data_IF_871534154244
#
_entry.id   IF_871534154244
#
_cell.length_a   1.000
_cell.length_b   1.000
_cell.length_c   1.000
_cell.angle_alpha   90.00
_cell.angle_beta   90.00
_cell.angle_gamma   90.00
#
_symmetry.space_group_name_H-M   'P 1'
#
loop_
_entity.id
_entity.type
_entity.pdbx_description
1 polymer ?
#
# COMPACT_ATOMS: atom_id res chain seq x y z
N UNK A 1 -12.85 -2.86 12.00
CA UNK A 1 -12.33 -3.08 11.07
C UNK A 1 -12.42 -1.72 9.87
N UNK A 2 -11.19 -1.38 9.48
CA UNK A 2 -11.60 -0.13 8.44
C UNK A 2 -12.02 -0.35 6.82
N UNK A 3 -11.78 0.20 6.07
CA UNK A 3 -12.48 -0.32 4.98
C UNK A 3 -11.06 0.34 3.80
N UNK A 4 -10.93 -0.71 2.79
CA UNK A 4 -10.28 -1.07 2.37
C UNK A 4 -10.32 -0.37 0.89
N UNK A 5 -10.03 0.62 -0.27
CA UNK A 5 -10.65 1.28 -0.89
C UNK A 5 -8.95 1.38 -1.64
N UNK A 6 -9.53 1.45 -3.49
CA UNK A 6 -8.31 0.97 -3.91
C UNK A 6 -8.17 2.10 -5.08
N UNK A 7 -7.26 2.68 -5.41
CA UNK A 7 -6.82 3.81 -6.28
C UNK A 7 -6.66 3.00 -7.70
N UNK A 8 -6.94 3.73 -8.78
CA UNK A 8 -7.16 2.85 -9.76
C UNK A 8 -5.74 2.91 -10.30
N UNK A 9 -4.34 3.69 -10.05
CA UNK A 9 -3.19 3.73 -10.65
C UNK A 9 -2.93 2.12 -9.40
N UNK A 10 -3.49 1.53 -8.01
CA UNK A 10 -2.77 0.15 -7.23
C UNK A 10 -3.58 -0.27 -8.02
N UNK A 11 -4.85 -0.66 -8.78
CA UNK A 11 -5.14 -1.54 -9.22
C UNK A 11 -4.42 -1.97 -10.29
N UNK A 12 -3.95 -1.42 -11.48
CA UNK A 12 -3.34 -1.23 -12.54
C UNK A 12 -1.78 -2.15 -12.32
N UNK A 13 -1.12 -1.60 -11.08
CA UNK A 13 -0.05 -2.16 -10.82
C UNK A 13 -0.16 -3.19 -10.21
N UNK A 14 -1.38 -3.80 -9.34
CA UNK A 14 -1.62 -5.46 -8.96
C UNK A 14 -1.43 -6.06 -10.10
N UNK A 15 -2.50 -5.94 -11.28
CA UNK A 15 -2.42 -6.64 -12.22
C UNK A 15 -1.10 -7.29 -13.16
N UNK A 16 -0.02 -6.14 -13.06
CA UNK A 16 1.45 -6.56 -13.62
C UNK A 16 2.37 -7.43 -12.35
N UNK A 17 1.80 -7.24 -11.35
CA UNK A 17 2.87 -8.53 -10.36
C UNK A 17 1.75 -9.83 -10.45
N UNK A 18 3.49 -10.94 -9.80
CA UNK A 18 2.73 -11.93 -10.07
C UNK A 18 1.79 -12.62 -9.14
N UNK A 19 1.03 -13.62 -9.39
CA UNK A 19 -0.28 -13.87 -8.91
C UNK A 19 0.04 -14.37 -7.20
N UNK A 20 1.44 -14.53 -6.81
CA UNK A 20 1.58 -15.64 -5.37
C UNK A 20 1.81 -14.35 -5.08
N UNK A 21 2.80 -13.40 -5.64
CA UNK A 21 3.08 -11.82 -5.07
C UNK A 21 2.39 -11.43 -4.75
N UNK A 22 1.29 -11.10 -5.71
CA UNK A 22 -0.13 -9.95 -5.33
C UNK A 22 -0.77 -10.69 -4.42
N UNK A 23 -1.12 -11.99 -4.03
CA UNK A 23 -2.16 -13.19 -3.15
C UNK A 23 -1.49 -12.35 -1.84
N UNK A 24 -0.22 -12.61 -1.49
CA UNK A 24 0.77 -12.22 -0.37
C UNK A 24 0.73 -10.42 0.01
N UNK A 25 0.57 -10.27 -0.78
CA UNK A 25 0.46 -8.13 -0.62
C UNK A 25 -1.45 -7.58 -0.19
N UNK A 26 -2.36 -8.85 -1.22
CA UNK A 26 -3.81 -8.70 -0.61
C UNK A 26 -3.75 -9.21 0.87
N UNK A 27 -3.01 -10.54 1.52
CA UNK A 27 -2.87 -10.87 2.91
C UNK A 27 -2.39 -9.72 3.51
N UNK A 28 -1.61 -8.80 3.42
CA UNK A 28 -0.72 -7.85 4.10
C UNK A 28 -1.46 -6.83 4.19
N UNK A 29 -2.53 -6.44 3.58
CA UNK A 29 -2.92 -5.13 3.56
C UNK A 29 -4.37 -5.17 4.31
N UNK A 30 -5.10 -6.70 4.45
CA UNK A 30 -6.08 -7.19 4.90
C UNK A 30 -5.65 -7.40 6.34
N UNK A 31 -4.61 -7.57 6.66
CA UNK A 31 -4.12 -7.71 8.06
C UNK A 31 -3.75 -6.04 8.59
N UNK A 32 -3.17 -4.93 7.56
CA UNK A 32 -3.04 -3.76 8.07
C UNK A 32 -4.19 -3.05 8.89
N UNK A 33 -5.64 -3.25 7.68
CA UNK A 33 -7.20 -3.08 7.82
C UNK A 33 -7.15 -3.08 9.17
N UNK A 34 -6.78 -4.45 9.83
CA UNK A 34 -7.48 -5.15 11.27
C UNK A 34 -6.27 -5.12 11.93
N UNK A 35 -5.04 -4.38 12.13
CA UNK A 35 -4.63 -4.27 13.03
C UNK A 35 -3.89 -2.46 12.94
N UNK A 36 -4.72 -1.48 12.07
CA UNK A 36 -4.16 -0.15 11.89
C UNK A 36 -3.48 0.69 12.89
N UNK A 37 -3.97 0.21 14.24
CA UNK A 37 -4.12 1.03 15.50
C UNK A 37 -2.63 0.75 16.31
N UNK A 38 -2.15 -0.57 15.86
CA UNK A 38 -0.94 -1.32 16.50
C UNK A 38 0.20 -1.04 15.65
N UNK A 39 -0.39 -1.08 14.19
CA UNK A 39 0.58 -0.18 13.19
C UNK A 39 1.35 0.17 13.32
N UNK A 40 2.83 0.79 13.49
CA UNK A 40 3.70 2.16 13.36
C UNK A 40 4.12 2.19 12.12
N UNK A 41 2.89 3.21 11.56
CA UNK A 41 3.22 3.69 10.04
C UNK A 41 4.10 4.68 10.12
N UNK A 42 5.06 4.05 8.69
CA UNK A 42 6.40 4.86 8.05
C UNK A 42 5.93 5.70 7.60
N UNK A 43 5.76 7.12 7.25
CA UNK A 43 4.91 8.72 6.74
C UNK A 43 6.40 8.46 5.37
N UNK A 44 5.89 8.95 4.37
CA UNK A 44 6.26 9.71 3.36
C UNK A 44 6.71 10.80 3.18
N UNK A 45 7.58 11.48 2.63
CA UNK A 45 7.93 12.91 2.74
C UNK A 45 7.52 13.52 1.53
N UNK A 46 8.29 14.83 1.28
CA UNK A 46 8.55 15.68 -0.61
C UNK A 46 6.81 15.32 -0.70
N UNK A 47 7.47 14.76 -2.19
CA UNK A 47 5.88 14.73 -3.15
C UNK A 47 4.66 13.49 -2.49
N UNK A 48 5.28 12.98 -1.73
CA UNK A 48 4.59 11.67 -1.24
C UNK A 48 3.82 12.07 0.40
N UNK A 49 4.09 13.09 0.46
CA UNK A 49 3.54 13.78 2.49
C UNK A 49 2.21 13.48 1.95
N UNK A 50 1.79 12.78 3.59
CA UNK A 50 0.23 12.65 3.53
C UNK A 50 0.20 11.20 2.95
N UNK A 51 0.86 10.43 3.32
CA UNK A 51 0.83 8.76 2.44
C UNK A 51 2.31 7.85 3.62
N UNK A 52 1.51 6.86 2.96
CA UNK A 52 2.51 5.80 4.58
C UNK A 52 2.93 4.46 3.81
N UNK A 53 4.00 3.91 4.19
CA UNK A 53 4.72 2.78 3.34
C UNK A 53 4.65 1.55 3.96
N UNK A 54 3.90 0.17 3.61
CA UNK A 54 4.13 -1.12 3.90
C UNK A 54 5.09 -1.74 3.38
N UNK A 55 5.93 -2.11 4.01
CA UNK A 55 6.83 -3.20 3.60
C UNK A 55 6.38 -4.67 3.57
N UNK A 56 6.37 -4.82 2.27
CA UNK A 56 6.30 -6.69 2.41
C UNK A 56 7.60 -7.00 1.17
N UNK A 57 8.33 -7.70 1.93
CA UNK A 57 9.40 -8.21 1.46
C UNK A 57 9.94 -7.37 0.74
N UNK A 58 10.43 -6.94 -0.71
CA UNK A 58 11.05 -6.35 -1.63
C UNK A 58 9.89 -5.70 -1.99
N UNK A 59 8.46 -5.68 -1.73
CA UNK A 59 7.62 -4.69 -2.42
C UNK A 59 7.10 -3.83 -1.39
N UNK A 60 6.61 -2.97 -1.92
CA UNK A 60 6.26 -1.63 -1.06
C UNK A 60 4.92 -1.22 -1.68
N UNK A 61 3.63 -1.17 -0.37
CA UNK A 61 2.21 -0.40 -0.97
C UNK A 61 2.70 0.56 0.19
N UNK A 62 2.02 1.85 -0.81
CA UNK A 62 1.60 3.13 -0.32
C UNK A 62 0.43 3.66 -0.49
N UNK A 63 -0.06 4.01 1.11
CA UNK A 63 -1.23 3.98 1.26
C UNK A 63 -1.30 5.42 2.30
N UNK A 64 -2.92 6.27 2.03
CA UNK A 64 -3.13 6.76 2.89
C UNK A 64 -4.45 6.74 3.69
N UNK A 65 -4.57 7.47 4.89
CA UNK A 65 -5.57 6.98 5.35
C UNK A 65 -6.48 8.31 5.55
N UNK A 66 -8.13 8.32 5.44
CA UNK A 66 -9.13 9.29 5.42
C UNK A 66 -10.23 8.28 6.68
N UNK A 67 -10.59 9.23 7.66
CA UNK A 67 -11.36 8.82 8.60
C UNK A 67 -11.37 7.22 9.22
N UNK A 68 -12.31 6.16 8.38
CA UNK A 68 -12.12 4.89 8.34
C UNK A 68 -11.40 4.08 7.42
N UNK A 69 -11.19 4.91 6.61
CA UNK A 69 -10.50 3.87 5.43
C UNK A 69 -9.00 3.75 4.90
N UNK A 70 -8.24 2.96 4.65
CA UNK A 70 -7.38 2.89 4.16
C UNK A 70 -6.93 3.12 2.47
N UNK A 71 -6.98 3.80 2.09
CA UNK A 71 -6.99 4.62 0.37
C UNK A 71 -5.30 3.62 -0.16
N UNK A 72 -5.43 2.46 -0.96
CA UNK A 72 -4.44 1.85 -1.28
C UNK A 72 -3.86 2.54 -2.72
N UNK A 73 -2.52 3.82 -2.70
CA UNK A 73 -2.15 4.43 -3.85
C UNK A 73 -2.07 4.29 -5.09
N UNK A 74 -0.83 3.22 -4.46
CA UNK A 74 0.11 1.83 -5.75
C UNK A 74 0.91 0.94 -5.06
N UNK A 75 1.29 0.37 -5.57
CA UNK A 75 2.14 -0.67 -5.21
C UNK A 75 2.97 -0.89 -6.35
N UNK A 76 4.48 -1.59 -5.95
CA UNK A 76 5.45 -1.77 -6.12
C UNK A 76 6.27 -2.22 -5.71
N UNK A 77 7.69 -2.45 -6.53
CA UNK A 77 9.53 -3.26 -6.39
C UNK A 77 9.62 -1.97 -5.50
N UNK A 78 10.62 -2.55 -4.18
CA UNK A 78 11.34 -1.51 -3.93
C UNK A 78 12.00 -0.36 -4.65
N UNK A 79 12.32 -0.91 -5.72
CA UNK A 79 13.35 -0.24 -6.35
C UNK A 79 13.01 0.39 -7.47
N UNK A 80 11.84 0.84 -7.95
CA UNK A 80 11.27 0.98 -9.11
C UNK A 80 9.97 2.07 -8.69
N UNK A 81 9.54 1.83 -7.20
CA UNK A 81 8.06 2.36 -6.42
C UNK A 81 7.98 4.07 -6.49
N UNK A 82 8.74 4.61 -6.30
CA UNK A 82 8.94 6.08 -6.43
C UNK A 82 9.70 6.67 -7.82
N UNK A 83 9.96 6.04 -8.98
CA UNK A 83 10.86 6.53 -9.93
C UNK A 83 9.97 7.46 -10.91
N UNK A 84 8.92 6.79 -11.19
CA UNK A 84 8.00 7.39 -12.28
C UNK A 84 6.63 8.12 -11.72
N UNK A 85 6.24 8.73 -10.37
CA UNK A 85 5.21 8.97 -9.83
C UNK A 85 5.18 10.14 -9.37
#
# INVERSE_FOLDING_TARGET
MVKILWAESAIKDLEKIDKLIARRILRRIAWLAGNLEKVAAEPLAGEFKGTFKLRIGDWRVVYSVENDSIIIQFVGHRKEIYKTR
#
